data_IF_555206137700
#
_entry.id   IF_555206137700
#
_cell.length_a   1.000
_cell.length_b   1.000
_cell.length_c   1.000
_cell.angle_alpha   90.00
_cell.angle_beta   90.00
_cell.angle_gamma   90.00
#
_symmetry.space_group_name_H-M   'P 1'
#
loop_
_entity.id
_entity.type
_entity.pdbx_description
1 polymer ?
#
# COMPACT_ATOMS: atom_id res chain seq x y z
N UNK A 1 22.83 -19.54 24.97
CA UNK A 1 21.38 -18.58 25.40
C UNK A 1 20.70 -18.89 24.35
N UNK A 2 20.26 -19.50 24.42
CA UNK A 2 18.60 -19.63 23.24
C UNK A 2 17.57 -18.40 23.66
N UNK A 3 17.82 -17.71 22.53
CA UNK A 3 17.15 -16.20 22.72
C UNK A 3 15.56 -16.86 22.00
N UNK A 4 14.70 -17.37 23.54
CA UNK A 4 13.25 -17.48 23.14
C UNK A 4 12.90 -15.53 23.25
N UNK A 5 11.81 -15.70 21.88
CA UNK A 5 11.45 -14.65 21.61
C UNK A 5 10.16 -14.81 22.25
N UNK A 6 10.03 -14.29 23.07
CA UNK A 6 8.35 -13.57 23.77
C UNK A 6 8.29 -12.61 23.19
N UNK A 7 6.85 -13.15 22.52
CA UNK A 7 6.00 -12.65 21.74
C UNK A 7 4.78 -11.58 22.18
N UNK A 8 5.29 -10.77 23.01
CA UNK A 8 4.78 -9.95 24.09
C UNK A 8 4.32 -8.87 23.46
N UNK A 9 2.49 -8.65 23.26
CA UNK A 9 1.69 -7.59 22.61
C UNK A 9 2.05 -6.58 24.10
N UNK A 10 2.10 -5.46 23.77
CA UNK A 10 2.03 -4.46 25.02
C UNK A 10 0.74 -3.12 24.56
N UNK A 11 0.28 -2.86 25.36
CA UNK A 11 -0.85 -1.95 25.02
C UNK A 11 -0.48 -0.52 24.83
N UNK A 12 -0.98 0.14 24.47
CA UNK A 12 -0.30 2.14 24.04
C UNK A 12 0.21 2.24 25.26
N UNK A 13 -0.37 2.12 26.49
CA UNK A 13 -0.45 2.56 27.48
C UNK A 13 1.08 2.08 28.68
N UNK A 14 1.29 0.83 28.22
CA UNK A 14 2.38 0.18 28.80
C UNK A 14 3.95 0.47 27.77
N UNK A 15 3.85 0.86 26.14
CA UNK A 15 4.64 1.12 25.39
C UNK A 15 4.97 2.77 25.88
N UNK A 16 3.97 3.79 26.32
CA UNK A 16 4.07 5.14 26.88
C UNK A 16 4.82 5.03 28.33
N UNK A 17 4.52 4.27 28.88
CA UNK A 17 5.25 4.04 30.40
C UNK A 17 6.73 3.81 29.99
N UNK A 18 6.96 2.57 28.89
CA UNK A 18 8.68 2.33 28.94
C UNK A 18 9.07 3.69 27.81
N UNK A 19 7.93 3.84 27.10
CA UNK A 19 9.03 5.33 26.41
C UNK A 19 9.42 6.70 27.47
N UNK A 20 8.47 6.66 28.69
CA UNK A 20 8.57 7.50 29.47
C UNK A 20 9.81 7.30 30.69
N UNK A 21 10.15 6.44 30.24
CA UNK A 21 11.33 6.17 31.29
C UNK A 21 12.66 6.35 30.81
N UNK A 22 12.32 6.73 29.50
CA UNK A 22 13.76 6.81 28.85
C UNK A 22 14.58 8.30 28.87
N UNK A 23 15.60 8.87 28.68
CA UNK A 23 16.31 10.21 28.39
C UNK A 23 15.49 10.73 27.11
N UNK A 24 15.73 11.80 27.89
CA UNK A 24 15.10 13.19 26.66
C UNK A 24 15.60 12.89 25.03
N UNK A 25 17.16 12.71 25.26
CA UNK A 25 17.74 12.43 23.77
C UNK A 25 17.09 11.07 23.47
N UNK A 26 17.05 9.79 24.14
CA UNK A 26 16.49 8.51 23.43
C UNK A 26 14.91 8.92 23.00
N UNK A 27 14.61 9.45 23.64
CA UNK A 27 12.82 9.73 23.23
C UNK A 27 13.07 10.52 21.98
N UNK A 28 13.96 11.85 21.76
CA UNK A 28 14.33 12.03 20.46
C UNK A 28 14.08 11.19 19.45
N UNK A 29 15.35 10.55 19.51
CA UNK A 29 15.93 9.52 18.76
C UNK A 29 14.82 8.73 18.41
N UNK A 30 14.49 7.80 19.36
CA UNK A 30 13.09 7.33 18.67
C UNK A 30 11.99 7.94 18.39
N UNK A 31 11.65 9.48 18.50
CA UNK A 31 10.56 10.01 18.12
C UNK A 31 10.81 10.04 16.43
N UNK A 32 11.78 9.92 16.04
CA UNK A 32 12.38 10.50 14.77
C UNK A 32 12.61 9.29 13.77
N UNK A 33 12.88 7.94 14.64
CA UNK A 33 12.82 6.79 14.27
C UNK A 33 11.74 5.97 13.38
N UNK A 34 10.89 6.37 14.83
CA UNK A 34 8.91 5.79 14.43
C UNK A 34 8.68 7.43 13.38
N UNK A 35 8.73 8.47 12.93
CA UNK A 35 8.06 9.34 12.06
C UNK A 35 8.52 8.46 10.48
N UNK A 36 10.03 8.30 10.64
CA UNK A 36 11.05 7.67 9.63
C UNK A 36 10.26 6.25 9.19
N UNK A 37 10.02 5.47 9.94
CA UNK A 37 9.03 4.25 9.79
C UNK A 37 7.77 4.93 9.41
N UNK A 38 6.94 5.51 9.94
CA UNK A 38 5.15 5.88 9.39
C UNK A 38 5.19 6.49 7.77
N UNK A 39 6.70 7.42 7.43
CA UNK A 39 6.56 8.02 6.46
C UNK A 39 6.93 7.07 5.04
N UNK A 40 7.97 6.31 5.57
CA UNK A 40 8.57 4.82 4.95
C UNK A 40 6.62 3.92 4.51
N UNK A 41 6.13 3.50 5.59
CA UNK A 41 4.99 3.01 5.19
C UNK A 41 3.86 3.65 4.37
N UNK A 42 3.76 4.83 4.58
CA UNK A 42 2.84 5.28 3.75
C UNK A 42 3.51 5.78 2.33
N UNK A 43 4.59 6.13 2.45
CA UNK A 43 5.19 6.04 0.96
C UNK A 43 5.19 4.59 0.28
N UNK A 44 5.12 3.13 0.80
CA UNK A 44 4.81 2.23 0.52
C UNK A 44 3.33 1.81 0.15
N UNK A 45 2.55 2.09 1.27
CA UNK A 45 0.66 2.44 0.73
C UNK A 45 0.95 3.10 -0.59
N UNK A 46 1.50 4.35 -0.56
CA UNK A 46 1.42 5.00 -1.73
C UNK A 46 1.61 4.49 -3.24
N UNK A 47 2.98 3.87 -3.27
CA UNK A 47 3.61 3.61 -4.48
C UNK A 47 3.13 1.71 -4.49
N UNK A 48 2.18 1.21 -3.69
CA UNK A 48 1.14 0.34 -4.26
C UNK A 48 0.19 0.91 -4.78
N UNK A 49 -0.78 1.58 -4.40
CA UNK A 49 -1.53 2.34 -4.95
C UNK A 49 -1.20 2.79 -6.37
N UNK A 50 -0.49 3.46 -6.26
CA UNK A 50 -0.06 3.98 -7.69
C UNK A 50 0.81 2.61 -8.89
N UNK A 51 1.34 1.84 -8.36
CA UNK A 51 1.76 0.27 -9.26
C UNK A 51 0.79 -0.10 -9.94
N UNK A 52 -0.56 0.16 -8.83
CA UNK A 52 -1.85 -1.19 -9.35
C UNK A 52 -1.35 -2.83 -8.55
N UNK A 53 -0.74 -2.40 -7.50
CA UNK A 53 -0.96 -3.57 -7.22
C UNK A 53 -2.42 -3.71 -6.86
N UNK A 54 -2.73 -5.13 -7.54
CA UNK A 54 -3.97 -6.06 -7.41
C UNK A 54 -5.23 -6.14 -6.47
N UNK A 55 -5.21 -5.22 -5.76
CA UNK A 55 -6.45 -4.55 -4.24
C UNK A 55 -7.15 -3.67 -4.80
N UNK A 56 -7.15 -2.46 -6.07
CA UNK A 56 -8.09 -1.47 -5.25
C UNK A 56 -7.96 -1.26 -6.50
N UNK A 57 -8.13 -1.78 -8.23
CA UNK A 57 -8.81 -2.05 -9.56
C UNK A 57 -7.81 -2.62 -10.56
N UNK A 58 -8.63 -3.87 -10.80
CA UNK A 58 -7.93 -4.43 -11.64
C UNK A 58 -7.28 -3.77 -13.21
N UNK A 59 -6.85 -3.17 -13.66
CA UNK A 59 -6.63 -2.59 -15.07
C UNK A 59 -6.87 -3.54 -15.66
N UNK A 60 -7.98 -3.36 -17.05
CA UNK A 60 -8.27 -3.83 -17.92
C UNK A 60 -6.83 -4.87 -18.36
N UNK A 61 -7.14 -6.15 -18.71
CA UNK A 61 -6.12 -6.68 -19.48
C UNK A 61 -5.87 -6.42 -20.76
N UNK A 62 -5.13 -6.88 -21.91
CA UNK A 62 -4.79 -6.60 -23.55
C UNK A 62 -5.93 -7.15 -23.62
N UNK A 63 -6.69 -8.34 -23.34
CA UNK A 63 -7.59 -8.88 -23.77
C UNK A 63 -8.95 -8.15 -23.78
N UNK A 64 -9.26 -7.75 -22.37
CA UNK A 64 -10.60 -7.12 -22.40
C UNK A 64 -10.54 -6.08 -23.58
N UNK A 65 -9.37 -5.22 -23.15
CA UNK A 65 -9.25 -3.93 -24.38
C UNK A 65 -9.11 -4.24 -25.72
N UNK A 66 -8.61 -5.46 -26.16
CA UNK A 66 -8.84 -5.89 -27.36
C UNK A 66 -10.32 -6.15 -27.82
N UNK A 67 -10.83 -6.66 -27.02
CA UNK A 67 -12.28 -7.30 -26.88
C UNK A 67 -13.51 -5.80 -27.52
N UNK A 68 -13.38 -4.71 -26.42
CA UNK A 68 -13.97 -3.74 -26.43
C UNK A 68 -13.53 -3.10 -27.96
N UNK A 69 -12.39 -3.05 -28.05
CA UNK A 69 -11.79 -2.30 -29.62
C UNK A 69 -12.43 -3.00 -30.50
N UNK A 70 -12.83 -4.42 -30.95
CA UNK A 70 -12.99 -5.07 -31.84
C UNK A 70 -14.52 -5.11 -31.68
N UNK A 71 -15.21 -5.07 -31.02
CA UNK A 71 -16.51 -4.55 -30.70
C UNK A 71 -16.85 -3.10 -31.38
N UNK A 72 -16.22 -2.12 -30.85
CA UNK A 72 -16.15 -1.26 -31.42
C UNK A 72 -16.06 -0.85 -33.24
N UNK A 73 -15.24 -1.64 -33.32
CA UNK A 73 -14.74 -1.67 -35.16
C UNK A 73 -16.06 -2.57 -35.56
N UNK A 74 -16.31 -3.54 -34.89
CA UNK A 74 -17.34 -4.09 -35.62
C UNK A 74 -18.73 -3.03 -36.16
N UNK A 75 -19.23 -2.46 -34.76
CA UNK A 75 -20.31 -1.51 -34.82
C UNK A 75 -20.11 -0.92 -35.80
N UNK A 76 -18.61 0.38 -35.98
CA UNK A 76 -18.38 1.19 -36.86
C UNK A 76 -18.42 0.41 -38.79
N UNK A 77 -18.30 -0.98 -38.38
CA UNK A 77 -18.76 -1.36 -39.63
C UNK A 77 -19.94 -1.42 -40.30
N UNK A 78 -20.68 -2.30 -39.51
CA UNK A 78 -22.01 -2.06 -39.48
C UNK A 78 -22.49 -0.98 -39.68
N UNK A 79 -22.56 0.03 -38.81
CA UNK A 79 -22.69 1.57 -39.30
C UNK A 79 -22.34 1.87 -41.06
N UNK A 80 -21.40 1.76 -41.28
CA UNK A 80 -21.06 2.22 -42.63
C UNK A 80 -21.41 0.89 -44.01
N UNK A 81 -22.12 -0.23 -43.62
CA UNK A 81 -22.64 -0.75 -44.60
C UNK A 81 -23.84 -0.32 -44.99
N UNK A 82 -24.66 0.05 -43.88
CA UNK A 82 -25.99 0.22 -43.81
C UNK A 82 -26.79 2.10 -44.44
N UNK A 83 -25.62 2.74 -44.09
CA UNK A 83 -25.22 3.37 -44.77
C UNK A 83 -25.23 3.48 -46.59
#
# INVERSE_FOLDING_TARGET
MESASFNIQLDYNQIRDIVGQLSDEDKLRLANELIAQTRKSKLEYFQGVFKGNEAVDELPSMGEIQEEVDAVRQELYEKRKRG
#
